data_IF_771952372870
#
_entry.id   IF_771952372870
#
_cell.length_a   1.000
_cell.length_b   1.000
_cell.length_c   1.000
_cell.angle_alpha   90.00
_cell.angle_beta   90.00
_cell.angle_gamma   90.00
#
_symmetry.space_group_name_H-M   'P 1'
#
loop_
_entity.id
_entity.type
_entity.pdbx_description
1 polymer ?
#
# COMPACT_ATOMS: atom_id res chain seq x y z
N UNK A 1 -37.39 43.61 15.41
CA UNK A 1 -37.04 42.20 15.03
C UNK A 1 -35.67 41.73 15.05
N UNK A 2 -35.26 40.71 16.10
CA UNK A 2 -33.45 40.46 15.82
C UNK A 2 -33.71 39.15 14.99
N UNK A 3 -32.67 39.29 14.10
CA UNK A 3 -32.06 38.39 12.82
C UNK A 3 -31.20 37.59 13.88
N UNK A 4 -31.77 36.49 13.80
CA UNK A 4 -30.30 35.26 14.80
C UNK A 4 -29.15 35.36 13.57
N UNK A 5 -28.61 35.16 13.87
CA UNK A 5 -27.14 34.86 13.50
C UNK A 5 -26.84 33.63 14.16
N UNK A 6 -26.65 32.74 13.50
CA UNK A 6 -26.34 31.29 14.14
C UNK A 6 -25.28 31.33 13.40
N UNK A 7 -24.34 31.23 14.50
CA UNK A 7 -22.85 31.52 14.46
C UNK A 7 -22.70 29.74 14.36
N UNK A 8 -22.34 29.12 13.17
CA UNK A 8 -21.38 28.01 12.65
C UNK A 8 -20.55 28.37 13.56
N UNK A 9 -20.75 27.10 14.40
CA UNK A 9 -19.40 26.24 15.62
C UNK A 9 -18.23 26.24 14.73
N UNK A 10 -17.47 26.79 14.99
CA UNK A 10 -16.27 26.51 14.66
C UNK A 10 -15.50 24.78 14.79
N UNK A 11 -14.81 24.35 13.98
CA UNK A 11 -14.18 23.26 14.07
C UNK A 11 -13.43 22.40 14.85
N UNK A 12 -13.57 22.70 16.15
CA UNK A 12 -13.23 22.56 17.65
C UNK A 12 -13.04 21.10 17.78
N UNK A 13 -14.02 20.22 17.33
CA UNK A 13 -14.56 18.38 17.85
C UNK A 13 -13.94 17.57 16.82
N UNK A 14 -13.02 18.41 15.81
CA UNK A 14 -12.69 17.02 14.92
C UNK A 14 -10.95 16.93 15.60
N UNK A 15 -10.57 15.37 15.95
CA UNK A 15 -9.51 15.04 16.52
C UNK A 15 -8.36 15.52 16.04
N UNK A 16 -8.30 15.31 14.33
CA UNK A 16 -7.29 15.35 13.76
C UNK A 16 -6.53 16.80 13.28
N UNK A 17 -7.66 17.86 13.92
CA UNK A 17 -7.42 19.67 14.07
C UNK A 17 -7.04 20.18 15.51
N UNK A 18 -7.47 18.74 16.41
CA UNK A 18 -7.61 19.72 17.87
C UNK A 18 -6.51 18.52 18.71
N UNK A 19 -6.30 17.40 18.28
CA UNK A 19 -5.59 16.38 19.23
C UNK A 19 -3.80 16.64 19.17
N UNK A 20 -3.25 16.44 20.66
CA UNK A 20 -1.75 16.44 20.28
C UNK A 20 -1.47 15.96 19.20
N UNK A 21 -0.43 15.57 18.36
CA UNK A 21 0.42 15.15 17.24
C UNK A 21 0.76 14.09 17.67
N UNK A 22 1.71 13.83 18.14
CA UNK A 22 2.54 12.72 18.33
C UNK A 22 1.51 11.48 19.02
N UNK A 23 0.75 11.62 20.35
CA UNK A 23 -0.60 10.87 20.19
C UNK A 23 -1.23 10.79 19.22
N UNK A 24 -1.41 11.51 18.47
CA UNK A 24 -2.67 10.98 17.44
C UNK A 24 -2.10 10.22 16.61
N UNK A 25 -0.66 10.72 15.81
CA UNK A 25 0.44 9.95 14.93
C UNK A 25 0.26 8.51 15.40
N UNK A 26 0.61 8.20 16.18
CA UNK A 26 0.75 7.09 16.92
C UNK A 26 -0.63 6.14 17.26
N UNK A 27 -1.77 6.84 17.63
CA UNK A 27 -2.91 6.05 16.83
C UNK A 27 -3.39 6.34 16.06
N UNK A 28 -2.72 6.89 14.98
CA UNK A 28 -3.32 6.50 13.71
C UNK A 28 -2.21 5.65 12.80
N UNK A 29 -0.96 5.01 13.29
CA UNK A 29 0.01 4.62 12.23
C UNK A 29 -0.39 3.06 12.85
N UNK A 30 -0.57 2.79 14.65
CA UNK A 30 -0.64 1.20 15.25
C UNK A 30 -1.81 0.27 14.49
N UNK A 31 -2.95 0.92 14.23
CA UNK A 31 -3.83 0.10 13.73
C UNK A 31 -3.14 -0.06 12.39
N UNK A 32 -3.22 0.50 11.32
CA UNK A 32 -2.85 0.31 9.92
C UNK A 32 -1.54 -0.73 10.23
N UNK A 33 -0.28 -0.66 10.84
CA UNK A 33 0.45 -1.36 11.42
C UNK A 33 0.20 -3.14 11.46
N UNK A 34 -0.46 -2.75 12.32
CA UNK A 34 -1.04 -4.44 12.76
C UNK A 34 -1.95 -4.92 11.57
N UNK A 35 -2.57 -4.24 11.07
CA UNK A 35 -3.24 -4.86 9.57
C UNK A 35 -2.58 -5.35 8.65
N UNK A 36 -1.02 -4.72 8.59
CA UNK A 36 -0.25 -5.17 7.38
C UNK A 36 0.43 -6.47 7.98
N UNK A 37 0.34 -6.68 9.14
CA UNK A 37 1.09 -7.64 9.66
C UNK A 37 0.51 -9.08 9.97
N UNK A 38 -1.13 -8.95 10.04
CA UNK A 38 -1.98 -9.91 10.41
C UNK A 38 -2.52 -9.95 8.23
N UNK A 39 -2.04 -9.15 7.26
CA UNK A 39 -2.24 -9.99 6.17
C UNK A 39 -1.13 -9.93 5.26
N UNK A 40 0.13 -9.86 6.31
CA UNK A 40 1.14 -10.65 5.99
C UNK A 40 1.33 -12.07 7.09
N UNK A 41 0.91 -12.59 7.62
CA UNK A 41 0.54 -13.60 8.52
C UNK A 41 -0.46 -14.32 7.59
N UNK A 42 -1.26 -13.73 6.93
CA UNK A 42 -2.68 -14.41 6.35
C UNK A 42 -1.89 -15.46 5.19
N UNK A 43 -1.25 -13.97 4.03
CA UNK A 43 -0.57 -14.61 2.91
C UNK A 43 0.35 -15.84 3.18
N UNK A 44 1.01 -15.47 4.14
CA UNK A 44 2.01 -17.24 4.57
C UNK A 44 1.27 -18.06 4.94
N UNK A 45 -0.30 -17.93 5.76
CA UNK A 45 -0.99 -19.30 5.77
C UNK A 45 -1.51 -19.78 4.68
N UNK A 46 -2.10 -18.82 3.66
CA UNK A 46 -2.65 -19.50 2.44
C UNK A 46 -1.70 -20.26 1.53
N UNK A 47 -0.13 -19.47 1.84
CA UNK A 47 0.76 -19.93 0.74
C UNK A 47 1.09 -21.18 1.46
N UNK A 48 1.29 -21.56 2.38
CA UNK A 48 1.48 -23.13 2.92
C UNK A 48 0.13 -24.24 2.48
N UNK A 49 -0.97 -23.76 2.68
CA UNK A 49 -2.02 -24.77 2.02
C UNK A 49 -2.04 -24.83 1.06
N UNK A 50 -2.09 -23.84 -0.13
CA UNK A 50 -1.64 -24.56 -1.40
C UNK A 50 -0.27 -24.97 -1.79
N UNK A 51 0.50 -24.98 -0.96
CA UNK A 51 1.70 -25.66 -1.21
C UNK A 51 1.48 -26.85 -0.57
N UNK A 52 0.95 -27.63 0.04
CA UNK A 52 0.65 -28.60 0.56
C UNK A 52 -0.22 -29.20 -0.81
N UNK A 53 -1.17 -28.66 -1.07
CA UNK A 53 -2.01 -29.29 -2.31
C UNK A 53 -1.31 -29.87 -3.23
N UNK A 54 -0.01 -28.98 -3.97
CA UNK A 54 1.23 -29.63 -5.33
C UNK A 54 1.79 -28.15 -5.69
N UNK A 55 3.03 -28.43 -6.10
CA UNK A 55 3.72 -27.88 -6.36
C UNK A 55 3.57 -27.02 -7.76
N UNK A 56 2.58 -27.85 -8.54
CA UNK A 56 1.53 -27.30 -9.87
C UNK A 56 0.84 -26.08 -9.42
N UNK A 57 0.30 -26.40 -8.09
CA UNK A 57 -0.64 -25.43 -7.52
C UNK A 57 -0.48 -24.09 -7.02
N UNK A 58 1.01 -24.33 -6.42
CA UNK A 58 1.80 -23.28 -6.14
C UNK A 58 2.59 -22.13 -7.41
N UNK A 59 2.67 -22.75 -8.19
CA UNK A 59 3.19 -22.27 -9.62
C UNK A 59 1.99 -21.75 -10.24
N UNK A 60 0.91 -22.16 -10.07
CA UNK A 60 -0.60 -21.65 -10.74
C UNK A 60 -1.00 -20.66 -10.26
N UNK A 61 -0.91 -20.28 -8.43
CA UNK A 61 -1.15 -19.05 -8.37
C UNK A 61 -0.08 -17.74 -7.95
N UNK A 62 1.30 -18.34 -8.02
CA UNK A 62 2.45 -17.34 -8.57
C UNK A 62 1.48 -16.86 -10.16
N UNK A 63 1.25 -17.84 -10.97
CA UNK A 63 1.69 -17.00 -12.44
C UNK A 63 0.29 -15.94 -12.15
N UNK A 64 -0.54 -16.26 -11.45
CA UNK A 64 -2.01 -15.66 -11.49
C UNK A 64 -1.49 -13.83 -10.75
N UNK A 65 -1.14 -14.21 -9.58
CA UNK A 65 -0.51 -13.05 -8.57
C UNK A 65 0.21 -12.04 -9.29
N UNK A 66 0.37 -11.27 -10.54
CA UNK A 66 0.47 -9.98 -11.04
C UNK A 66 -0.59 -9.31 -11.25
N UNK A 67 -1.67 -10.11 -11.85
CA UNK A 67 -3.10 -10.08 -12.70
C UNK A 67 -3.67 -9.21 -10.95
N UNK A 68 -3.59 -10.25 -9.91
CA UNK A 68 -4.30 -9.67 -8.57
C UNK A 68 -3.62 -8.29 -8.06
N UNK A 69 -2.31 -8.57 -8.06
CA UNK A 69 -1.60 -7.22 -7.49
C UNK A 69 -1.93 -5.61 -8.47
N UNK A 70 -2.48 -6.43 -9.97
CA UNK A 70 -2.85 -4.89 -10.42
C UNK A 70 -4.48 -4.18 -10.05
N UNK A 71 -5.51 -5.42 -9.48
CA UNK A 71 -6.61 -5.45 -8.75
C UNK A 71 -6.19 -4.88 -7.34
N UNK A 72 -4.98 -5.12 -6.77
CA UNK A 72 -5.21 -4.07 -5.04
C UNK A 72 -4.37 -3.02 -5.56
N UNK A 73 -3.35 -2.86 -6.13
CA UNK A 73 -2.96 -1.58 -6.57
C UNK A 73 -3.71 -0.49 -7.33
N UNK A 74 -4.80 -0.92 -8.20
CA UNK A 74 -6.02 0.12 -9.05
C UNK A 74 -7.10 0.59 -6.97
N UNK A 75 -7.02 -0.84 -6.19
CA UNK A 75 -8.48 -0.40 -5.23
C UNK A 75 -7.39 0.40 -4.09
N UNK A 76 -6.04 0.14 -4.10
CA UNK A 76 -5.56 1.46 -3.35
C UNK A 76 -5.10 2.58 -3.48
N UNK A 77 -4.83 2.39 -5.02
CA UNK A 77 -4.63 4.01 -5.32
C UNK A 77 -5.99 4.59 -5.65
N UNK A 78 -7.00 4.22 -6.00
CA UNK A 78 -8.41 5.15 -5.75
C UNK A 78 -8.77 4.85 -4.57
N UNK A 79 -8.80 4.21 -3.33
CA UNK A 79 -9.09 5.23 -2.07
C UNK A 79 -8.23 5.84 -1.67
N UNK A 80 -6.97 5.75 -2.13
CA UNK A 80 -5.77 6.72 -1.14
C UNK A 80 -6.04 8.20 -2.15
N UNK A 81 -6.53 8.13 -3.18
CA UNK A 81 -7.48 9.42 -3.72
C UNK A 81 -8.49 10.13 -2.90
N UNK A 82 -9.60 9.20 -2.71
CA UNK A 82 -10.56 9.12 -1.99
C UNK A 82 -10.46 9.89 -0.51
N UNK A 83 -9.77 9.04 -0.23
CA UNK A 83 -9.15 9.32 1.15
C UNK A 83 -8.71 10.85 0.94
N UNK A 84 -7.30 11.32 0.56
CA UNK A 84 -7.17 12.25 0.57
C UNK A 84 -8.36 13.57 0.32
N UNK A 85 -9.07 13.43 -0.77
CA UNK A 85 -9.89 14.17 -0.82
C UNK A 85 -10.90 14.56 -0.01
N UNK A 86 -11.81 13.20 0.81
CA UNK A 86 -12.65 13.63 1.80
C UNK A 86 -12.03 13.99 3.00
N UNK A 87 -10.45 13.52 3.38
CA UNK A 87 -9.84 14.60 4.59
C UNK A 87 -9.42 16.07 3.95
N UNK A 88 -9.02 16.26 2.79
CA UNK A 88 -9.08 17.74 2.26
C UNK A 88 -10.34 18.85 2.44
N UNK A 89 -11.47 18.42 1.67
CA UNK A 89 -12.89 18.84 1.89
C UNK A 89 -12.98 19.06 3.20
N UNK A 90 -12.86 18.21 4.05
CA UNK A 90 -13.50 18.06 5.80
C UNK A 90 -12.85 19.01 6.74
N UNK A 91 -11.66 19.18 5.89
CA UNK A 91 -9.95 20.57 7.12
C UNK A 91 -10.63 21.94 6.53
N UNK A 92 -11.23 21.77 4.75
CA UNK A 92 -11.53 23.05 4.20
C UNK A 92 -13.29 23.72 4.66
N UNK A 93 -13.54 22.81 5.45
CA UNK A 93 -15.18 23.63 5.76
C UNK A 93 -16.19 22.79 4.56
N UNK A 94 -15.80 22.43 3.75
CA UNK A 94 -16.58 22.13 2.71
C UNK A 94 -17.38 20.74 2.74
N UNK A 95 -18.61 20.78 3.59
CA UNK A 95 -18.73 19.79 3.81
C UNK A 95 -19.87 18.88 2.95
N UNK A 96 -20.72 19.45 2.18
CA UNK A 96 -21.76 19.19 1.33
C UNK A 96 -20.79 17.87 0.23
N UNK A 97 -19.37 18.18 -0.35
CA UNK A 97 -18.08 17.88 -0.99
C UNK A 97 -17.55 16.72 -0.26
N UNK A 98 -17.36 16.85 1.37
CA UNK A 98 -16.94 15.77 2.09
C UNK A 98 -18.11 14.59 2.14
N UNK A 99 -19.00 15.09 2.07
CA UNK A 99 -20.61 14.10 2.35
C UNK A 99 -21.01 13.44 1.97
N UNK A 100 -20.56 13.72 -0.14
CA UNK A 100 -21.01 13.34 -0.67
C UNK A 100 -19.74 12.26 -1.70
N UNK A 101 -18.66 12.57 -0.73
CA UNK A 101 -17.13 12.03 -1.27
C UNK A 101 -17.31 10.43 -1.33
N UNK A 102 -18.30 9.54 -0.15
CA UNK A 102 -18.04 8.17 0.53
C UNK A 102 -18.89 7.51 -0.64
N UNK A 103 -20.39 7.96 -1.34
CA UNK A 103 -20.92 7.58 -2.41
C UNK A 103 -20.31 7.96 -3.50
N UNK A 104 -19.72 8.48 -4.01
CA UNK A 104 -18.80 8.79 -5.38
C UNK A 104 -17.54 7.68 -5.10
N UNK A 105 -17.06 7.77 -4.36
CA UNK A 105 -15.96 6.62 -3.96
C UNK A 105 -16.59 5.03 -4.02
N UNK A 106 -17.76 5.01 -3.83
CA UNK A 106 -18.42 3.52 -3.89
C UNK A 106 -18.78 3.40 -5.01
N UNK A 107 -19.05 4.43 -6.29
CA UNK A 107 -19.65 4.36 -7.63
C UNK A 107 -18.30 4.18 -8.73
N UNK A 108 -17.40 5.06 -8.25
CA UNK A 108 -16.14 4.84 -8.77
C UNK A 108 -15.49 3.28 -8.60
N UNK A 109 -15.76 2.82 -7.41
CA UNK A 109 -15.27 1.38 -7.22
C UNK A 109 -16.17 0.38 -7.97
N UNK A 110 -17.52 0.29 -8.13
CA UNK A 110 -18.41 -0.04 -8.93
C UNK A 110 -17.90 0.20 -10.46
N UNK A 111 -17.43 0.78 -11.02
CA UNK A 111 -17.31 1.27 -12.52
C UNK A 111 -15.77 0.18 -12.97
N UNK A 112 -14.93 0.75 -11.85
CA UNK A 112 -13.29 -0.06 -11.55
C UNK A 112 -13.55 -1.92 -11.51
N UNK A 113 -14.45 -1.96 -10.94
CA UNK A 113 -14.87 -3.26 -10.71
C UNK A 113 -15.47 -4.08 -11.76
N UNK A 114 -16.39 -3.38 -12.85
CA UNK A 114 -16.57 -3.88 -14.05
C UNK A 114 -15.38 -3.77 -15.28
N UNK A 115 -14.59 -2.85 -15.09
CA UNK A 115 -13.32 -2.82 -15.53
C UNK A 115 -12.59 -4.36 -15.55
N UNK A 116 -12.24 -4.04 -14.44
CA UNK A 116 -11.48 -5.19 -14.07
C UNK A 116 -12.12 -6.53 -14.43
N UNK A 117 -12.96 -6.69 -14.04
CA UNK A 117 -13.76 -8.15 -14.60
C UNK A 117 -13.80 -8.28 -15.92
N UNK A 118 -14.30 -7.18 -17.10
CA UNK A 118 -13.99 -7.38 -18.20
C UNK A 118 -12.79 -7.87 -19.03
N UNK A 119 -11.99 -6.61 -18.05
CA UNK A 119 -10.09 -6.94 -18.57
C UNK A 119 -9.87 -8.34 -17.90
N UNK A 120 -10.63 -9.35 -17.25
CA UNK A 120 -9.96 -10.20 -16.41
C UNK A 120 -10.88 -11.44 -17.65
N UNK A 121 -11.65 -11.73 -17.92
CA UNK A 121 -12.36 -12.07 -18.97
C UNK A 121 -10.85 -12.29 -19.88
N UNK A 122 -11.49 -11.38 -20.66
CA UNK A 122 -10.76 -11.35 -21.72
C UNK A 122 -8.86 -11.81 -21.68
N UNK A 123 -8.45 -11.13 -20.53
CA UNK A 123 -6.70 -11.37 -20.71
C UNK A 123 -6.13 -12.24 -20.00
N UNK A 124 -7.13 -13.59 -18.89
CA UNK A 124 -6.59 -14.28 -18.32
C UNK A 124 -5.97 -15.31 -19.13
N UNK A 125 -6.56 -15.65 -20.43
CA UNK A 125 -6.14 -17.08 -21.01
C UNK A 125 -4.76 -16.40 -21.71
N UNK A 126 -4.48 -15.22 -22.73
CA UNK A 126 -3.51 -15.03 -23.11
C UNK A 126 -2.60 -14.56 -22.00
N UNK A 127 -2.29 -14.40 -20.75
CA UNK A 127 -2.00 -14.06 -20.16
C UNK A 127 -1.22 -15.50 -19.75
N UNK A 128 -1.94 -16.45 -19.24
CA UNK A 128 -1.39 -17.51 -18.68
C UNK A 128 -0.41 -18.51 -19.78
N UNK A 129 -1.16 -18.18 -20.80
CA UNK A 129 -0.60 -18.40 -21.93
C UNK A 129 0.77 -18.09 -22.64
N UNK A 130 1.24 -17.01 -22.02
CA UNK A 130 2.48 -16.59 -21.90
C UNK A 130 3.53 -16.96 -20.71
N UNK A 131 3.02 -18.12 -19.76
CA UNK A 131 4.00 -18.51 -18.94
C UNK A 131 3.96 -19.51 -18.91
N UNK A 132 3.09 -20.91 -19.36
CA UNK A 132 2.99 -22.21 -19.32
C UNK A 132 2.52 -22.60 -20.12
N UNK A 133 2.52 -23.69 -21.25
CA UNK A 133 2.18 -24.48 -22.03
C UNK A 133 1.28 -26.20 -21.69
N UNK A 134 1.59 -26.04 -20.36
CA UNK A 134 1.29 -27.67 -19.26
C UNK A 134 -0.34 -27.33 -19.16
N UNK A 135 -0.94 -28.21 -19.47
CA UNK A 135 -2.47 -28.40 -19.31
C UNK A 135 -2.64 -28.48 -18.11
N UNK A 136 -2.54 -29.09 -17.15
CA UNK A 136 -2.54 -28.82 -15.39
C UNK A 136 -2.78 -27.69 -15.28
N UNK A 137 -1.65 -26.95 -15.19
CA UNK A 137 -1.12 -25.55 -14.55
C UNK A 137 -1.96 -24.81 -14.81
N UNK A 138 -2.90 -24.72 -16.65
CA UNK A 138 -3.67 -23.97 -17.25
C UNK A 138 -5.18 -24.22 -16.81
N UNK A 139 -5.38 -25.37 -16.05
CA UNK A 139 -6.60 -25.44 -15.52
C UNK A 139 -6.30 -24.72 -14.56
N UNK A 140 -5.29 -24.90 -13.51
CA UNK A 140 -5.37 -24.51 -12.13
C UNK A 140 -5.05 -22.92 -12.15
N UNK A 141 -4.78 -22.14 -13.39
CA UNK A 141 -4.64 -21.02 -13.66
C UNK A 141 -6.08 -20.36 -13.79
N UNK A 142 -6.82 -20.92 -14.87
CA UNK A 142 -7.83 -20.29 -14.90
C UNK A 142 -9.02 -20.56 -13.91
N UNK A 143 -9.27 -21.21 -13.12
CA UNK A 143 -9.51 -21.61 -12.16
C UNK A 143 -9.64 -20.40 -11.12
N UNK A 144 -8.76 -20.37 -10.12
CA UNK A 144 -7.77 -19.75 -9.26
C UNK A 144 -8.36 -18.21 -10.15
N UNK A 145 -7.62 -17.74 -10.76
CA UNK A 145 -7.87 -16.44 -11.65
C UNK A 145 -9.42 -15.81 -12.52
N UNK A 146 -10.05 -16.78 -12.59
CA UNK A 146 -11.15 -16.28 -12.78
C UNK A 146 -12.19 -16.08 -11.70
N UNK A 147 -12.01 -16.57 -10.41
CA UNK A 147 -12.79 -17.05 -9.34
C UNK A 147 -12.32 -15.43 -8.89
N UNK A 148 -11.51 -15.37 -8.37
CA UNK A 148 -10.14 -13.74 -7.66
C UNK A 148 -11.13 -12.53 -8.59
N UNK A 149 -10.66 -13.00 -10.02
CA UNK A 149 -10.90 -11.66 -10.70
C UNK A 149 -12.37 -11.07 -11.06
N UNK A 150 -13.45 -12.10 -10.91
CA UNK A 150 -15.16 -12.36 -10.94
C UNK A 150 -15.49 -11.69 -9.85
N UNK A 151 -15.24 -12.20 -8.66
CA UNK A 151 -15.54 -11.93 -6.90
C UNK A 151 -14.90 -11.13 -6.13
N UNK A 152 -13.87 -10.32 -7.51
CA UNK A 152 -13.10 -9.08 -6.79
C UNK A 152 -13.62 -8.22 -6.22
N UNK A 153 -14.76 -7.53 -6.42
CA UNK A 153 -15.99 -6.80 -6.08
C UNK A 153 -15.75 -6.66 -4.29
N UNK A 154 -15.70 -7.92 -3.44
CA UNK A 154 -15.03 -7.85 -2.41
C UNK A 154 -14.24 -6.84 -2.18
N UNK A 155 -12.84 -7.53 -2.21
CA UNK A 155 -11.75 -6.92 -2.07
C UNK A 155 -12.34 -5.42 -2.48
N UNK A 156 -12.42 -4.70 -3.42
CA UNK A 156 -12.61 -3.51 -4.37
C UNK A 156 -13.45 -2.60 -3.41
N UNK A 157 -14.21 -3.10 -2.56
CA UNK A 157 -15.18 -2.24 -1.43
C UNK A 157 -15.27 -2.67 -0.42
N UNK A 158 -14.20 -3.32 0.30
CA UNK A 158 -13.51 -3.58 1.26
C UNK A 158 -12.64 -2.54 1.19
N UNK A 159 -11.47 -2.32 0.71
CA UNK A 159 -10.12 -1.19 0.55
C UNK A 159 -10.88 0.46 0.50
N UNK A 160 -12.23 0.18 -0.48
CA UNK A 160 -12.87 1.34 -0.38
C UNK A 160 -13.35 1.75 1.09
N UNK A 161 -14.45 1.11 1.44
CA UNK A 161 -14.79 1.20 2.60
C UNK A 161 -13.36 1.43 3.73
N UNK A 162 -12.38 0.82 4.08
CA UNK A 162 -11.39 0.94 4.79
C UNK A 162 -10.84 2.57 4.48
N UNK A 163 -10.66 3.04 3.03
CA UNK A 163 -9.80 4.15 2.89
C UNK A 163 -11.08 5.28 3.96
N UNK A 164 -11.99 5.33 3.15
CA UNK A 164 -13.47 6.46 4.05
C UNK A 164 -13.55 6.16 5.27
N UNK A 165 -13.36 5.10 6.29
CA UNK A 165 -13.23 4.76 7.64
C UNK A 165 -12.09 5.64 8.18
N UNK A 166 -10.62 5.52 6.99
CA UNK A 166 -9.12 6.21 7.09
C UNK A 166 -9.77 7.42 7.42
N UNK A 167 -10.32 7.94 6.42
CA UNK A 167 -10.12 9.31 5.79
C UNK A 167 -10.51 10.28 6.89
N UNK A 168 -11.55 9.83 7.95
CA UNK A 168 -12.22 10.44 9.02
C UNK A 168 -11.40 10.68 10.45
N UNK A 169 -10.20 9.66 10.61
CA UNK A 169 -9.71 9.34 11.38
C UNK A 169 -9.67 7.92 12.24
N UNK A 170 -11.06 7.08 11.58
CA UNK A 170 -11.23 6.15 12.25
C UNK A 170 -10.18 4.72 11.31
N UNK A 171 -9.28 4.39 12.62
CA UNK A 171 -8.50 3.78 12.04
C UNK A 171 -8.44 2.14 12.58
N UNK A 172 -9.27 2.01 13.67
CA UNK A 172 -9.57 0.48 14.40
C UNK A 172 -10.75 -0.04 13.82
N UNK A 173 -11.37 0.29 13.10
CA UNK A 173 -12.84 -0.10 12.17
C UNK A 173 -11.98 -1.14 11.25
N UNK A 174 -10.69 -0.43 10.16
CA UNK A 174 -10.28 -1.04 8.92
C UNK A 174 -9.52 -2.44 9.86
N UNK A 175 -8.71 -1.72 11.01
CA UNK A 175 -8.26 -3.52 11.58
C UNK A 175 -9.02 -4.62 11.89
N UNK A 176 -10.10 -4.19 12.44
CA UNK A 176 -11.35 -5.20 12.35
C UNK A 176 -11.81 -5.94 11.43
N UNK A 177 -11.89 -5.21 10.48
CA UNK A 177 -12.47 -5.31 8.75
C UNK A 177 -11.39 -6.87 8.14
N UNK A 178 -10.35 -6.24 8.43
CA UNK A 178 -8.64 -6.91 7.70
C UNK A 178 -9.24 -8.45 8.34
N UNK A 179 -9.16 -7.99 10.19
CA UNK A 179 -9.01 -9.40 10.86
C UNK A 179 -9.94 -10.49 10.52
N UNK A 180 -11.00 -10.08 10.37
CA UNK A 180 -12.83 -10.61 9.90
C UNK A 180 -12.38 -11.62 9.05
N UNK A 181 -11.83 -11.02 7.65
CA UNK A 181 -11.42 -11.71 6.55
C UNK A 181 -10.64 -12.38 6.83
N UNK A 182 -9.71 -12.16 6.98
CA UNK A 182 -8.68 -13.60 7.29
C UNK A 182 -8.94 -14.30 8.55
N UNK A 183 -9.79 -14.62 9.46
CA UNK A 183 -9.77 -15.30 10.43
C UNK A 183 -10.91 -16.33 9.23
N UNK A 184 -11.97 -15.59 8.41
CA UNK A 184 -12.38 -16.03 7.67
C UNK A 184 -12.19 -16.89 6.98
N UNK A 185 -11.09 -16.81 6.32
CA UNK A 185 -10.15 -17.21 4.94
C UNK A 185 -9.21 -18.64 5.50
N UNK A 186 -9.02 -17.89 6.92
CA UNK A 186 -8.17 -19.03 7.45
C UNK A 186 -8.73 -20.69 7.78
N UNK A 187 -10.09 -19.91 8.32
CA UNK A 187 -11.31 -21.26 8.31
C UNK A 187 -11.44 -21.99 7.76
N UNK A 188 -11.75 -20.99 6.02
CA UNK A 188 -12.37 -21.67 5.04
C UNK A 188 -11.32 -22.19 4.23
N UNK A 189 -9.90 -21.92 3.96
CA UNK A 189 -8.80 -22.28 3.10
C UNK A 189 -9.13 -23.72 4.03
N UNK A 190 -8.76 -24.82 4.60
CA UNK A 190 -8.55 -26.00 5.07
C UNK A 190 -9.53 -26.62 4.31
N UNK A 191 -10.71 -26.36 4.60
CA UNK A 191 -12.25 -27.10 4.57
C UNK A 191 -12.34 -27.11 3.21
N UNK A 192 -12.05 -25.96 2.23
CA UNK A 192 -12.37 -25.75 0.78
C UNK A 192 -11.55 -26.75 0.23
N UNK A 193 -10.27 -26.64 0.52
CA UNK A 193 -8.97 -26.68 -0.38
C UNK A 193 -9.06 -28.61 0.11
N UNK A 194 -8.94 -28.94 1.34
CA UNK A 194 -9.08 -30.12 1.42
C UNK A 194 -9.99 -30.98 1.43
N UNK A 195 -11.65 -30.41 1.33
CA UNK A 195 -12.88 -31.14 1.71
C UNK A 195 -12.88 -31.92 2.60
N UNK A 196 -12.71 -30.77 4.01
CA UNK A 196 -12.55 -30.94 5.43
C UNK A 196 -13.89 -31.26 5.39
N UNK A 197 -14.83 -31.88 6.68
CA UNK A 197 -16.09 -31.24 7.66
C UNK A 197 -17.34 -31.93 6.12
N UNK A 198 -17.06 -32.77 5.41
CA UNK A 198 -17.97 -33.54 4.32
C UNK A 198 -18.36 -32.73 2.85
N UNK A 199 -17.28 -31.26 3.23
CA UNK A 199 -17.37 -30.58 1.61
C UNK A 199 -16.51 -31.60 0.87
N UNK A 200 -16.88 -30.65 -0.66
CA UNK A 200 -16.18 -31.32 -1.61
C UNK A 200 -14.19 -30.87 -1.93
N UNK A 201 -13.46 -31.69 -1.72
CA UNK A 201 -12.15 -30.91 -2.25
C UNK A 201 -11.90 -30.71 -3.60
N UNK A 202 -12.27 -29.04 -3.28
CA UNK A 202 -11.72 -27.70 -4.69
C UNK A 202 -10.45 -27.72 -4.88
N UNK A 203 -9.52 -28.19 -4.32
CA UNK A 203 -8.35 -27.44 -4.05
C UNK A 203 -7.72 -26.28 -4.41
N UNK A 204 -7.45 -25.54 -5.36
CA UNK A 204 -7.15 -24.32 -6.18
C UNK A 204 -8.36 -23.72 -5.99
N UNK A 205 -9.26 -24.02 -6.70
CA UNK A 205 -10.96 -23.42 -6.56
C UNK A 205 -11.02 -23.30 -5.40
N UNK A 206 -10.44 -24.24 -4.46
CA UNK A 206 -11.01 -23.86 -3.41
C UNK A 206 -10.51 -22.59 -2.04
N UNK A 207 -9.29 -22.47 -2.32
CA UNK A 207 -8.32 -21.65 -1.87
C UNK A 207 -8.97 -19.74 -2.19
N UNK A 208 -8.80 -19.79 -4.01
CA UNK A 208 -9.76 -18.63 -4.67
C UNK A 208 -11.21 -18.48 -3.53
N UNK A 209 -11.71 -19.61 -3.81
CA UNK A 209 -13.23 -19.55 -2.59
C UNK A 209 -12.95 -18.76 -1.36
N UNK A 210 -12.39 -19.37 -0.77
CA UNK A 210 -12.36 -18.70 0.67
C UNK A 210 -11.73 -17.33 0.53
N UNK A 211 -10.58 -17.47 -0.31
CA UNK A 211 -10.28 -15.82 -0.05
C UNK A 211 -11.32 -14.61 -0.60
N UNK A 212 -12.20 -15.29 -1.92
CA UNK A 212 -13.22 -14.01 -2.24
C UNK A 212 -14.13 -13.87 -1.11
N UNK A 213 -14.39 -15.35 -0.61
CA UNK A 213 -15.65 -15.05 0.61
C UNK A 213 -15.41 -14.34 1.81
N UNK A 214 -13.72 -14.63 2.51
CA UNK A 214 -13.34 -13.41 3.25
C UNK A 214 -13.49 -12.25 3.29
N UNK A 215 -13.08 -11.61 2.13
CA UNK A 215 -13.46 -10.12 1.13
C UNK A 215 -14.56 -9.69 0.61
N UNK A 216 -15.25 -10.46 0.28
CA UNK A 216 -16.98 -10.15 0.04
C UNK A 216 -17.21 -10.08 1.81
N UNK A 217 -17.05 -10.93 2.75
CA UNK A 217 -17.71 -10.65 3.90
C UNK A 217 -17.17 -9.50 4.94
N UNK A 218 -15.88 -9.23 4.78
CA UNK A 218 -15.75 -7.69 5.07
C UNK A 218 -15.67 -6.68 4.63
N UNK A 219 -15.92 -6.58 3.10
CA UNK A 219 -16.51 -5.49 2.33
C UNK A 219 -17.95 -5.26 2.34
N UNK A 220 -18.61 -6.37 2.67
CA UNK A 220 -20.01 -6.09 3.18
C UNK A 220 -20.26 -5.44 4.35
N UNK A 221 -19.79 -6.19 5.46
CA UNK A 221 -19.44 -5.17 6.89
C UNK A 221 -18.72 -3.96 6.66
N UNK A 222 -17.91 -3.42 6.19
CA UNK A 222 -16.79 -2.21 5.80
C UNK A 222 -18.44 -1.14 5.21
N UNK A 223 -18.73 -1.33 3.87
CA UNK A 223 -20.20 -0.40 3.60
C UNK A 223 -20.93 -0.74 4.66
N UNK A 224 -21.86 -1.62 5.31
CA UNK A 224 -22.37 -1.26 6.86
C UNK A 224 -22.30 -0.39 7.47
N UNK A 225 -20.39 -0.43 7.83
CA UNK A 225 -20.33 0.42 8.84
C UNK A 225 -19.87 1.69 8.35
N UNK A 226 -19.75 2.17 7.30
CA UNK A 226 -20.07 3.12 6.15
C UNK A 226 -21.42 4.05 6.09
N UNK A 227 -22.60 2.92 5.92
CA UNK A 227 -23.62 3.30 5.43
C UNK A 227 -23.94 3.71 7.08
N UNK A 228 -23.60 3.16 8.65
CA UNK A 228 -24.25 3.33 9.56
C UNK A 228 -23.49 4.74 10.37
N UNK A 229 -22.58 5.43 9.11
CA UNK A 229 -21.99 6.62 9.84
C UNK A 229 -20.95 6.51 10.33
N UNK A 230 -20.20 4.89 10.76
CA UNK A 230 -18.99 4.68 11.66
C UNK A 230 -17.85 5.56 10.86
N UNK A 231 -17.96 6.16 9.86
CA UNK A 231 -17.17 7.26 9.18
C UNK A 231 -17.25 8.55 9.77
N UNK A 232 -18.29 8.66 10.09
CA UNK A 232 -18.58 10.39 11.02
C UNK A 232 -19.12 10.92 9.52
N UNK A 233 -19.62 10.23 8.67
CA UNK A 233 -20.10 10.82 6.87
C UNK A 233 -21.53 10.07 6.68
N UNK A 234 -22.35 10.50 6.14
CA UNK A 234 -23.10 9.87 5.65
C UNK A 234 -22.90 9.30 4.27
N UNK A 235 -24.20 7.98 4.30
CA UNK A 235 -23.80 7.62 2.56
C UNK A 235 -24.84 7.84 2.05
N UNK A 236 -24.71 9.64 1.49
CA UNK A 236 -25.89 9.54 0.91
C UNK A 236 -26.33 9.28 -0.45
N UNK A 237 -27.51 9.13 -0.92
CA UNK A 237 -27.97 8.84 -2.47
C UNK A 237 -27.60 9.18 -3.49
N UNK A 238 -27.48 8.81 -4.54
CA UNK A 238 -26.37 9.33 -5.92
C UNK A 238 -27.29 10.53 -6.34
N UNK A 239 -26.96 11.73 -6.74
CA UNK A 239 -28.17 12.48 -7.20
C UNK A 239 -27.57 13.40 -8.44
N UNK A 240 -28.13 14.12 -8.92
CA UNK A 240 -27.65 14.60 -10.45
C UNK A 240 -26.05 16.17 -9.70
N UNK A 241 -25.14 15.80 -10.66
CA UNK A 241 -24.03 16.94 -10.20
C UNK A 241 -22.98 16.88 -9.10
N UNK A 242 -23.39 14.74 -8.22
CA UNK A 242 -22.51 14.72 -7.17
C UNK A 242 -21.25 14.25 -8.28
N UNK A 243 -21.20 14.06 -9.20
CA UNK A 243 -20.02 13.41 -10.22
C UNK A 243 -19.45 14.60 -11.20
N UNK A 244 -18.69 15.47 -10.63
CA UNK A 244 -18.34 16.57 -12.00
C UNK A 244 -16.73 15.79 -12.32
N UNK A 245 -16.57 17.04 -12.90
CA UNK A 245 -15.33 16.66 -13.50
C UNK A 245 -14.06 16.98 -12.99
N UNK A 246 -14.43 17.94 -12.14
CA UNK A 246 -13.80 18.73 -11.31
C UNK A 246 -13.23 17.74 -10.04
N UNK A 247 -14.21 16.99 -9.10
CA UNK A 247 -13.99 16.09 -8.29
C UNK A 247 -13.08 14.53 -8.66
N UNK A 248 -13.58 14.39 -9.76
CA UNK A 248 -13.08 13.44 -10.62
C UNK A 248 -11.39 14.00 -11.00
N UNK A 249 -11.48 15.04 -11.17
CA UNK A 249 -9.72 15.35 -11.76
C UNK A 249 -9.11 15.64 -10.37
N UNK A 250 -9.72 16.21 -9.52
CA UNK A 250 -8.83 15.84 -7.72
C UNK A 250 -8.67 14.69 -7.32
N UNK A 251 -9.98 13.54 -7.35
CA UNK A 251 -9.49 12.01 -7.21
C UNK A 251 -8.49 11.72 -7.55
N UNK A 252 -8.43 11.33 -8.79
CA UNK A 252 -7.57 10.83 -10.27
C UNK A 252 -6.11 11.78 -10.44
N UNK A 253 -6.13 12.98 -10.14
CA UNK A 253 -4.40 13.57 -9.99
C UNK A 253 -3.70 12.92 -8.58
N UNK A 254 -4.35 11.85 -7.52
CA UNK A 254 -3.28 11.27 -6.81
C UNK A 254 -3.97 9.45 -7.02
N UNK A 255 -4.82 8.96 -7.23
CA UNK A 255 -4.90 7.65 -7.19
C UNK A 255 -4.45 6.82 -8.56
N UNK A 256 -4.09 7.73 -9.26
CA UNK A 256 -3.50 7.04 -10.84
C UNK A 256 -2.52 7.19 -10.06
N UNK A 257 -1.31 8.02 -9.78
CA UNK A 257 0.27 7.89 -8.99
C UNK A 257 0.30 7.15 -7.98
N UNK A 258 -0.47 7.20 -7.10
CA UNK A 258 -0.49 5.54 -6.55
C UNK A 258 -0.63 4.41 -6.79
N UNK A 259 -1.64 4.18 -7.87
CA UNK A 259 -1.47 3.18 -8.61
C UNK A 259 -0.10 2.77 -8.96
N UNK A 260 0.22 3.74 -9.57
CA UNK A 260 1.64 3.37 -10.36
C UNK A 260 2.84 3.19 -9.54
N UNK A 261 2.54 3.86 -8.73
CA UNK A 261 3.48 3.37 -6.86
C UNK A 261 3.46 1.93 -6.60
N UNK A 262 2.24 1.42 -6.51
CA UNK A 262 2.13 -0.12 -6.18
C UNK A 262 2.69 -0.93 -7.04
N UNK A 263 2.68 -0.37 -8.26
CA UNK A 263 3.46 -1.46 -9.47
C UNK A 263 4.86 -1.36 -9.48
N UNK A 264 5.57 -0.25 -8.81
CA UNK A 264 7.21 0.30 -8.99
C UNK A 264 7.89 -1.53 -8.36
N UNK A 265 7.58 -1.34 -7.11
CA UNK A 265 8.70 -2.62 -6.66
C UNK A 265 8.95 -3.95 -7.34
N UNK A 266 7.80 -4.07 -8.21
CA UNK A 266 7.96 -5.38 -8.94
C UNK A 266 9.08 -5.18 -10.17
N UNK A 267 8.92 -3.98 -10.79
CA UNK A 267 9.84 -3.46 -11.60
C UNK A 267 11.12 -3.44 -11.11
N UNK A 268 11.42 -2.63 -9.62
CA UNK A 268 12.71 -2.42 -9.38
C UNK A 268 13.42 -3.96 -9.33
N UNK A 269 12.64 -5.04 -8.70
CA UNK A 269 12.73 -6.20 -8.53
C UNK A 269 13.58 -7.21 -9.62
N UNK A 270 12.67 -6.90 -10.39
CA UNK A 270 12.76 -7.57 -11.74
C UNK A 270 14.37 -7.06 -12.84
N UNK A 271 14.13 -5.76 -12.69
CA UNK A 271 15.48 -4.82 -13.25
C UNK A 271 16.89 -5.11 -12.37
N UNK A 272 16.69 -5.35 -10.97
CA UNK A 272 17.84 -5.77 -9.96
C UNK A 272 18.23 -7.18 -10.33
N UNK A 273 16.76 -8.04 -10.41
CA UNK A 273 17.69 -9.47 -10.76
C UNK A 273 17.99 -10.03 -11.91
N UNK A 274 17.90 -9.18 -13.09
CA UNK A 274 18.28 -8.90 -14.34
C UNK A 274 19.64 -8.50 -14.37
N UNK A 275 20.26 -7.65 -13.33
CA UNK A 275 21.45 -6.83 -13.46
C UNK A 275 22.47 -8.21 -12.23
N UNK A 276 21.93 -8.93 -11.30
CA UNK A 276 22.48 -9.16 -10.81
C UNK A 276 22.77 -11.08 -10.86
N UNK A 277 22.47 -11.46 -12.25
CA UNK A 277 21.87 -12.83 -12.54
C UNK A 277 23.60 -12.75 -13.30
N UNK A 278 23.83 -11.80 -13.98
CA UNK A 278 25.05 -11.46 -14.58
C UNK A 278 25.96 -11.91 -13.35
N UNK A 279 25.68 -11.64 -12.32
CA UNK A 279 27.16 -12.05 -11.55
C UNK A 279 27.19 -13.34 -10.84
N UNK A 280 25.83 -14.13 -10.51
CA UNK A 280 25.38 -15.15 -9.68
C UNK A 280 24.51 -15.31 -9.34
N UNK A 281 23.62 -16.95 -9.42
CA UNK A 281 22.61 -17.34 -8.44
C UNK A 281 22.39 -16.73 -7.26
N UNK A 282 23.70 -17.24 -6.66
CA UNK A 282 23.38 -16.67 -5.43
C UNK A 282 23.05 -15.38 -4.72
N UNK A 283 23.60 -14.53 -5.55
CA UNK A 283 23.51 -12.58 -5.67
C UNK A 283 21.79 -12.97 -5.82
N UNK A 284 21.36 -13.02 -6.63
CA UNK A 284 19.52 -13.10 -7.10
C UNK A 284 19.33 -13.57 -5.54
N UNK A 285 19.90 -14.91 -5.37
CA UNK A 285 19.49 -15.42 -3.73
C UNK A 285 19.46 -14.15 -2.43
N UNK A 286 20.80 -13.71 -2.54
CA UNK A 286 20.95 -13.05 -1.43
C UNK A 286 20.19 -11.46 -1.59
N UNK A 287 19.48 -11.33 -2.29
CA UNK A 287 19.07 -10.11 -2.77
C UNK A 287 17.28 -9.99 -2.34
N UNK A 288 16.88 -11.63 -2.66
CA UNK A 288 15.33 -11.64 -2.19
C UNK A 288 15.16 -11.75 -1.00
N UNK A 289 16.10 -12.60 -0.09
CA UNK A 289 16.40 -12.61 1.38
C UNK A 289 16.33 -11.08 1.55
N UNK A 290 17.28 -10.21 1.04
CA UNK A 290 17.43 -8.76 1.58
C UNK A 290 16.32 -8.32 1.36
N UNK A 291 15.31 -8.55 0.39
CA UNK A 291 14.35 -7.54 -0.08
C UNK A 291 12.87 -8.66 0.96
N UNK A 292 12.66 -9.21 1.10
CA UNK A 292 12.26 -9.86 2.23
C UNK A 292 12.58 -9.15 3.57
N UNK A 293 13.49 -8.84 3.89
CA UNK A 293 14.17 -8.37 5.13
C UNK A 293 13.67 -6.57 5.35
N UNK A 294 13.73 -5.90 4.12
CA UNK A 294 13.59 -4.71 3.87
C UNK A 294 11.85 -4.44 4.16
N UNK A 295 11.26 -5.31 3.49
CA UNK A 295 9.65 -5.19 3.81
C UNK A 295 9.45 -5.10 5.31
N UNK A 296 9.68 -5.92 5.74
CA UNK A 296 9.53 -5.74 7.28
C UNK A 296 9.74 -4.59 8.19
N UNK A 297 11.19 -4.04 7.73
CA UNK A 297 11.65 -2.54 8.19
C UNK A 297 11.13 -1.78 8.14
N UNK A 298 10.28 -1.74 6.70
CA UNK A 298 9.42 -0.60 6.24
C UNK A 298 8.46 -1.03 6.71
N UNK A 299 7.67 -2.25 7.01
CA UNK A 299 6.00 -2.03 7.24
C UNK A 299 5.65 -1.09 8.37
N UNK A 300 6.53 -1.00 9.52
CA UNK A 300 6.09 0.34 10.51
C UNK A 300 6.26 1.49 10.18
N UNK A 301 7.11 1.94 9.32
CA UNK A 301 6.98 3.39 8.11
C UNK A 301 5.69 3.44 7.05
N UNK A 302 5.02 2.12 6.72
CA UNK A 302 3.99 2.06 5.43
C UNK A 302 2.59 2.42 6.51
N UNK A 303 2.46 1.89 7.48
CA UNK A 303 1.73 2.21 8.47
C UNK A 303 1.69 3.24 9.08
N UNK A 304 2.35 4.07 9.38
CA UNK A 304 2.77 5.28 10.05
C UNK A 304 2.45 6.45 8.48
N UNK A 305 3.17 6.30 7.62
CA UNK A 305 1.70 6.55 6.13
C UNK A 305 0.66 6.90 6.22
N UNK A 306 -0.18 5.55 6.29
CA UNK A 306 -1.62 5.38 6.28
C UNK A 306 -1.87 6.16 7.03
N UNK A 307 -1.58 6.33 8.46
CA UNK A 307 -2.49 7.33 9.56
C UNK A 307 -1.75 8.78 8.76
N UNK A 308 -0.76 9.27 8.56
CA UNK A 308 -0.31 10.72 8.46
C UNK A 308 -1.22 11.28 7.54
N UNK A 309 -1.26 10.46 6.07
CA UNK A 309 -2.29 10.98 5.29
C UNK A 309 -3.32 11.54 5.80
N UNK A 310 -4.86 11.23 6.47
CA UNK A 310 -5.71 11.94 6.47
C UNK A 310 -5.69 13.01 7.18
N UNK A 311 -4.81 13.24 8.38
CA UNK A 311 -3.93 14.09 9.09
C UNK A 311 -3.44 15.76 8.58
N UNK A 312 -2.23 15.25 7.52
CA UNK A 312 -2.02 16.25 6.33
C UNK A 312 -3.39 16.82 5.71
N UNK A 313 -3.49 15.99 5.25
CA UNK A 313 -5.16 16.07 4.46
C UNK A 313 -6.06 17.10 4.93
N UNK A 314 -6.44 17.14 5.97
CA UNK A 314 -7.38 17.66 6.95
C UNK A 314 -6.36 18.72 7.00
N UNK A 315 -5.42 19.26 8.11
CA UNK A 315 -5.21 20.32 8.26
C UNK A 315 -4.51 21.13 7.09
N UNK A 316 -3.79 20.67 5.88
CA UNK A 316 -3.67 20.99 4.37
C UNK A 316 -5.36 21.91 4.12
N UNK A 317 -6.24 21.61 4.25
CA UNK A 317 -7.59 21.91 3.71
C UNK A 317 -8.17 22.82 4.24
N UNK A 318 -7.53 22.24 6.08
CA UNK A 318 -8.23 24.02 6.98
C UNK A 318 -6.80 24.95 6.99
N UNK A 319 -5.95 25.20 6.01
CA UNK A 319 -5.17 26.17 6.00
C UNK A 319 -4.53 26.10 7.29
N UNK A 320 -4.08 24.94 8.13
CA UNK A 320 -3.73 25.29 9.10
C UNK A 320 -2.02 24.64 9.11
N UNK A 321 -1.08 25.31 8.60
CA UNK A 321 -0.11 25.27 7.88
C UNK A 321 1.08 24.88 9.22
N UNK A 322 0.50 25.69 10.50
CA UNK A 322 1.66 24.93 11.57
C UNK A 322 1.27 23.59 12.01
N UNK A 323 0.42 23.30 11.76
CA UNK A 323 -0.41 22.40 12.49
C UNK A 323 0.32 20.72 11.37
N UNK A 324 0.43 20.99 9.79
CA UNK A 324 0.67 20.46 8.67
C UNK A 324 2.27 19.88 9.11
N UNK A 325 3.26 21.09 9.49
CA UNK A 325 4.32 21.14 9.42
C UNK A 325 4.77 20.27 10.59
N UNK A 326 3.81 20.56 11.84
CA UNK A 326 3.82 19.50 13.10
C UNK A 326 3.72 18.30 12.72
N UNK A 327 2.84 17.96 11.92
CA UNK A 327 2.54 16.36 11.75
C UNK A 327 3.93 15.82 10.82
N UNK A 328 4.78 16.69 9.53
CA UNK A 328 5.86 16.71 8.99
C UNK A 328 6.69 16.00 9.72
N UNK A 329 7.02 16.98 10.10
CA UNK A 329 8.25 16.59 10.82
C UNK A 329 8.30 16.04 11.87
N UNK A 330 7.05 15.66 12.87
CA UNK A 330 7.06 14.15 13.53
C UNK A 330 7.04 12.95 12.94
N UNK A 331 6.32 12.79 11.96
CA UNK A 331 6.20 11.77 10.99
C UNK A 331 7.44 11.29 10.44
N UNK A 332 8.47 12.43 10.28
CA UNK A 332 10.09 12.36 9.66
C UNK A 332 10.43 11.93 11.02
N UNK A 333 10.24 12.57 11.95
CA UNK A 333 11.12 11.86 13.31
C UNK A 333 10.84 10.38 13.45
N UNK A 334 9.37 10.03 13.70
CA UNK A 334 9.34 8.51 13.96
C UNK A 334 9.66 7.95 12.81
N UNK A 335 9.70 7.63 11.79
CA UNK A 335 10.21 7.26 10.43
C UNK A 335 11.58 7.29 10.31
N UNK A 336 12.53 8.55 10.45
CA UNK A 336 13.73 7.86 10.78
C UNK A 336 14.06 7.12 11.86
N UNK A 337 13.39 7.22 13.00
CA UNK A 337 13.83 6.69 14.37
C UNK A 337 13.56 4.88 13.48
N UNK A 338 12.46 4.67 13.19
CA UNK A 338 12.34 3.25 12.81
C UNK A 338 13.41 2.91 11.46
N UNK A 339 13.61 3.66 10.76
CA UNK A 339 14.83 3.25 10.10
C UNK A 339 16.12 3.49 10.19
N UNK A 340 16.72 4.35 11.48
CA UNK A 340 17.84 4.09 11.67
C UNK A 340 17.97 2.53 12.88
N UNK A 341 16.76 2.21 13.56
CA UNK A 341 16.33 1.10 14.46
C UNK A 341 16.74 -0.39 13.26
N UNK A 342 16.07 -0.07 12.15
CA UNK A 342 16.84 -1.66 10.88
C UNK A 342 18.33 -1.08 10.37
N UNK A 343 18.98 -0.15 10.38
CA UNK A 343 19.94 0.01 9.84
C UNK A 343 21.14 -0.34 11.29
N UNK A 344 20.65 -0.20 12.71
CA UNK A 344 21.79 -0.62 13.07
C UNK A 344 21.21 -2.43 13.88
N UNK A 345 20.14 -2.82 13.44
CA UNK A 345 19.67 -4.07 13.55
C UNK A 345 20.96 -4.78 12.56
N UNK A 346 20.80 -4.54 11.50
CA UNK A 346 21.52 -4.88 10.06
C UNK A 346 22.72 -4.47 9.81
N UNK A 347 23.70 -3.53 10.75
CA UNK A 347 24.97 -3.45 11.09
C UNK A 347 25.29 -4.38 12.29
N UNK A 348 24.66 -4.56 13.68
CA UNK A 348 24.97 -4.72 14.72
C UNK A 348 24.85 -6.45 14.69
N UNK A 349 24.28 -7.34 13.91
CA UNK A 349 23.79 -8.21 13.70
C UNK A 349 23.28 -8.76 12.46
N UNK A 350 23.74 -9.32 11.18
CA UNK A 350 23.91 -9.25 9.85
C UNK A 350 23.38 -10.88 9.90
N UNK A 351 24.91 -11.63 10.29
CA UNK A 351 24.67 -13.45 10.28
C UNK A 351 23.59 -13.94 11.21
N UNK A 352 23.01 -13.36 12.50
CA UNK A 352 21.96 -13.89 12.96
C UNK A 352 20.33 -13.68 12.04
N UNK A 353 20.34 -12.53 11.44
CA UNK A 353 19.47 -12.02 10.74
C UNK A 353 19.45 -12.94 9.92
N UNK A 354 19.75 -13.57 8.69
CA UNK A 354 20.47 -14.37 7.91
C UNK A 354 20.26 -15.94 7.96
N UNK A 355 21.02 -16.19 9.10
CA UNK A 355 20.58 -16.89 9.80
C UNK A 355 18.86 -17.97 9.31
N UNK A 356 18.21 -17.22 10.29
CA UNK A 356 16.58 -17.25 9.93
C UNK A 356 16.28 -17.33 9.09
N UNK A 357 17.19 -17.61 7.81
CA UNK A 357 16.65 -17.97 5.74
C UNK A 357 17.24 -19.37 5.70
N UNK A 358 17.66 -20.16 6.64
CA UNK A 358 18.69 -21.06 6.15
C UNK A 358 19.81 -21.29 5.29
N UNK A 359 20.95 -19.98 5.28
CA UNK A 359 21.91 -19.78 4.63
C UNK A 359 22.90 -20.38 4.79
N UNK A 360 23.43 -21.31 3.44
CA UNK A 360 24.82 -22.16 4.02
C UNK A 360 25.80 -20.56 3.88
N UNK A 361 27.08 -21.26 4.04
CA UNK A 361 28.53 -20.46 4.27
C UNK A 361 28.66 -19.39 3.36
N UNK A 362 28.56 -19.57 2.37
CA UNK A 362 28.61 -18.53 0.69
C UNK A 362 27.21 -17.69 0.99
N UNK A 363 26.53 -18.01 1.22
CA UNK A 363 25.30 -17.46 0.89
C UNK A 363 25.32 -15.50 2.14
N UNK A 364 25.74 -16.60 3.89
CA UNK A 364 26.27 -15.67 5.12
C UNK A 364 27.34 -14.56 4.66
N UNK A 365 28.06 -14.84 4.03
CA UNK A 365 29.49 -14.03 3.76
C UNK A 365 28.78 -12.86 2.26
N UNK A 366 28.41 -13.87 1.60
CA UNK A 366 27.76 -12.57 0.75
C UNK A 366 26.93 -11.54 1.27
N UNK A 367 25.55 -12.18 1.68
CA UNK A 367 24.59 -11.72 2.55
C UNK A 367 24.97 -10.85 3.78
N UNK A 368 25.43 -10.97 4.71
CA UNK A 368 26.65 -10.10 5.56
C UNK A 368 27.18 -9.19 5.05
N UNK A 369 27.85 -8.53 3.88
CA UNK A 369 28.50 -7.59 3.27
C UNK A 369 26.92 -7.04 2.36
N UNK A 370 26.20 -7.39 1.65
CA UNK A 370 25.13 -6.85 1.35
C UNK A 370 24.44 -6.18 2.45
N UNK A 371 23.74 -6.73 2.87
CA UNK A 371 22.98 -6.26 4.32
C UNK A 371 23.63 -4.98 4.95
N UNK A 372 24.73 -4.98 5.25
CA UNK A 372 25.65 -4.23 6.02
C UNK A 372 25.88 -2.39 4.86
N UNK A 373 26.17 -3.09 3.67
CA UNK A 373 25.87 -1.81 2.63
C UNK A 373 24.44 -1.03 2.64
N UNK A 374 23.49 -2.16 2.01
CA UNK A 374 22.27 -1.57 1.83
C UNK A 374 21.44 -0.71 2.62
N UNK A 375 21.60 -1.21 4.03
CA UNK A 375 21.04 -1.17 5.33
C UNK A 375 21.63 0.72 5.39
N UNK A 376 22.66 1.03 4.98
CA UNK A 376 22.96 2.44 5.67
C UNK A 376 21.48 3.09 4.52
N UNK A 377 21.15 2.65 3.31
CA UNK A 377 20.05 3.19 2.61
C UNK A 377 18.71 3.93 3.40
N UNK A 378 18.44 2.91 4.46
CA UNK A 378 17.26 3.07 5.29
C UNK A 378 16.70 4.48 5.82
N UNK A 379 18.03 5.07 6.42
CA UNK A 379 17.61 6.28 7.18
C UNK A 379 17.49 7.47 6.36
N UNK A 380 18.02 7.61 5.09
CA UNK A 380 17.37 8.50 3.77
C UNK A 380 16.09 8.02 3.06
N UNK A 381 16.02 6.66 3.40
CA UNK A 381 14.58 6.28 2.55
C UNK A 381 13.76 7.38 3.19
N UNK A 382 13.81 7.29 4.40
CA UNK A 382 12.35 8.22 5.49
C UNK A 382 11.71 9.76 4.87
N UNK A 383 12.98 10.15 4.73
CA UNK A 383 12.40 11.52 3.58
C UNK A 383 11.91 11.36 2.47
N UNK A 384 12.10 10.18 1.46
CA UNK A 384 11.26 9.97 0.20
C UNK A 384 10.02 9.21 0.59
N UNK A 385 10.02 8.47 1.59
CA UNK A 385 8.71 8.05 1.94
C UNK A 385 7.65 8.81 2.77
N UNK A 386 8.11 9.53 3.76
CA UNK A 386 7.36 10.79 3.95
C UNK A 386 6.76 11.93 2.84
N UNK A 387 7.77 12.11 2.21
CA UNK A 387 7.67 13.27 1.09
C UNK A 387 6.66 12.78 0.12
N UNK A 388 6.84 11.64 -0.65
CA UNK A 388 5.42 10.98 -1.62
C UNK A 388 4.03 11.08 -0.43
N UNK A 389 3.96 10.62 0.80
CA UNK A 389 2.36 10.35 1.62
C UNK A 389 2.28 11.99 1.28
N UNK A 390 3.26 13.15 1.87
CA UNK A 390 2.60 14.47 1.69
C UNK A 390 1.72 14.97 0.70
N UNK A 391 2.76 14.86 -0.64
CA UNK A 391 2.38 14.83 -1.76
C UNK A 391 1.22 14.79 -2.32
N UNK A 392 0.80 13.69 -2.01
CA UNK A 392 -0.50 12.73 -2.06
C UNK A 392 -1.70 13.18 -0.99
N UNK A 393 -0.72 13.64 0.03
CA UNK A 393 -1.98 14.03 0.95
C UNK A 393 -2.72 15.43 0.80
N UNK A 394 -1.97 16.56 -0.22
CA UNK A 394 -2.67 17.39 -0.65
C UNK A 394 -2.74 17.20 -1.52
N UNK A 395 -2.95 16.17 -2.32
CA UNK A 395 -3.58 16.18 -3.71
C UNK A 395 -2.43 16.63 -5.18
N UNK A 396 -1.33 16.05 -4.77
CA UNK A 396 -0.09 16.56 -5.38
C UNK A 396 0.57 15.04 -5.96
N UNK A 397 -0.46 14.34 -6.62
CA UNK A 397 -0.12 13.02 -6.73
C UNK A 397 1.66 12.88 -7.85
N UNK A 398 1.57 13.61 -8.87
CA UNK A 398 2.59 13.68 -9.80
C UNK A 398 4.02 14.40 -9.15
N UNK A 399 4.43 15.09 -8.12
CA UNK A 399 5.21 15.32 -7.49
C UNK A 399 5.70 13.56 -6.30
N UNK A 400 4.66 12.96 -6.06
CA UNK A 400 4.65 12.11 -5.16
C UNK A 400 5.14 10.53 -6.15
N UNK A 401 4.47 10.80 -7.15
CA UNK A 401 4.93 9.47 -8.32
C UNK A 401 6.22 9.86 -8.19
N UNK A 402 6.70 11.08 -8.98
CA UNK A 402 8.22 11.81 -9.11
C UNK A 402 9.35 10.92 -8.42
N UNK A 403 9.27 11.49 -6.73
CA UNK A 403 10.26 10.86 -6.01
C UNK A 403 9.83 9.49 -5.84
N UNK A 404 8.78 8.74 -6.21
CA UNK A 404 8.80 7.34 -6.19
C UNK A 404 9.58 6.10 -7.49
N UNK A 405 9.59 7.03 -8.65
CA UNK A 405 9.85 6.59 -9.73
C UNK A 405 11.69 6.96 -9.19
N UNK A 406 12.07 8.06 -9.14
CA UNK A 406 13.70 8.51 -8.70
C UNK A 406 14.25 7.11 -7.92
N UNK A 407 13.57 7.17 -6.58
CA UNK A 407 13.92 5.90 -5.59
C UNK A 407 14.09 4.31 -6.44
N UNK A 408 12.71 4.45 -7.25
CA UNK A 408 12.24 2.96 -7.53
C UNK A 408 13.33 2.33 -8.80
N UNK A 409 13.48 3.31 -9.70
CA UNK A 409 13.62 3.35 -11.27
C UNK A 409 14.76 3.90 -11.64
N UNK A 410 14.45 5.50 -11.80
CA UNK A 410 15.55 6.25 -12.65
C UNK A 410 16.86 6.58 -12.35
N UNK A 411 16.97 5.82 -11.00
CA UNK A 411 18.31 6.26 -10.43
C UNK A 411 18.98 5.17 -9.90
N UNK A 412 17.74 4.46 -8.93
CA UNK A 412 18.91 2.66 -8.62
C UNK A 412 19.21 2.16 -10.13
N UNK A 413 18.44 1.92 -11.02
CA UNK A 413 18.81 0.87 -11.97
C UNK A 413 20.26 1.05 -13.33
N UNK A 414 20.22 2.29 -13.25
CA UNK A 414 21.65 2.50 -14.07
C UNK A 414 22.39 3.05 -13.11
N UNK A 415 22.48 3.37 -11.86
CA UNK A 415 23.56 3.40 -10.92
C UNK A 415 23.94 2.00 -10.65
N UNK A 416 23.28 1.17 -10.60
CA UNK A 416 23.40 -0.13 -10.08
C UNK A 416 24.36 -0.87 -11.14
N UNK A 417 24.02 -0.59 -12.63
CA UNK A 417 24.66 -0.94 -14.22
C UNK A 417 25.89 -0.14 -13.86
N UNK A 418 25.90 0.80 -13.71
CA UNK A 418 27.11 2.01 -14.16
C UNK A 418 28.19 1.35 -12.66
N UNK A 419 27.55 0.88 -11.86
CA UNK A 419 28.46 0.80 -10.24
C UNK A 419 28.78 -0.59 -10.69
N UNK A 420 27.71 -1.30 -10.86
CA UNK A 420 28.40 -2.63 -11.11
C UNK A 420 29.69 -3.40 -12.05
N UNK A 421 29.92 -2.22 -12.71
CA UNK A 421 31.47 -2.34 -13.72
C UNK A 421 32.35 -1.81 -13.52
N UNK A 422 32.41 -1.12 -12.18
CA UNK A 422 33.57 -0.57 -11.72
C UNK A 422 33.83 -1.24 -10.25
N UNK A 423 32.61 -1.29 -9.37
CA UNK A 423 32.88 -2.39 -7.76
C UNK A 423 32.53 -3.78 -8.58
N UNK A 424 31.86 -4.35 -9.19
CA UNK A 424 31.57 -5.60 -9.70
C UNK A 424 30.06 -5.81 -8.28
N UNK A 425 29.90 -7.09 -7.66
CA UNK A 425 28.54 -7.00 -6.77
C UNK A 425 28.49 -5.94 -5.78
N UNK A 426 29.70 -5.84 -5.05
CA UNK A 426 29.82 -4.49 -4.53
C UNK A 426 29.07 -2.96 -5.06
N UNK A 427 29.18 -3.29 -6.04
CA UNK A 427 28.84 -1.94 -6.94
C UNK A 427 26.93 -1.88 -7.08
N UNK A 428 26.36 -3.13 -6.98
CA UNK A 428 25.03 -3.11 -6.92
C UNK A 428 24.37 -2.85 -5.62
N UNK A 429 25.19 -3.44 -4.88
CA UNK A 429 24.65 -3.20 -3.59
C UNK A 429 24.88 -1.44 -2.96
N UNK A 430 26.24 -1.01 -3.20
CA UNK A 430 26.36 0.89 -2.90
C UNK A 430 25.56 1.44 -3.86
N UNK A 431 24.98 1.13 -5.06
CA UNK A 431 24.03 1.76 -5.66
C UNK A 431 23.13 2.07 -4.95
N UNK A 432 22.29 1.34 -3.97
CA UNK A 432 20.70 1.36 -3.47
C UNK A 432 20.92 2.15 -2.09
N UNK A 433 21.68 2.42 -1.72
CA UNK A 433 22.01 3.36 -0.28
C UNK A 433 22.19 5.04 -0.69
N UNK A 434 22.96 4.88 -2.27
CA UNK A 434 23.29 6.12 -2.82
C UNK A 434 22.50 7.09 -3.87
N UNK A 435 21.50 5.66 -4.28
CA UNK A 435 20.41 6.03 -4.64
C UNK A 435 19.10 7.06 -3.72
N UNK A 436 18.52 6.19 -2.74
CA UNK A 436 18.16 6.73 -1.48
C UNK A 436 18.72 7.76 -1.45
N UNK A 437 20.19 7.98 -0.71
CA UNK A 437 20.58 9.84 -0.83
C UNK A 437 20.38 10.33 -1.41
N UNK A 438 20.45 10.20 -3.14
CA UNK A 438 20.14 11.64 -4.16
C UNK A 438 18.67 11.72 -3.93
N UNK A 439 17.48 10.71 -3.81
CA UNK A 439 16.22 10.39 -4.08
C UNK A 439 16.08 11.58 -2.45
N UNK A 440 16.06 11.26 -1.37
CA UNK A 440 16.16 12.11 -0.31
C UNK A 440 16.34 13.72 -0.39
N UNK A 441 17.55 14.15 -1.06
CA UNK A 441 17.80 15.47 -1.08
C UNK A 441 17.07 15.97 -2.08
N UNK A 442 16.33 15.16 -3.45
CA UNK A 442 15.25 15.81 -4.24
C UNK A 442 14.21 15.69 -3.78
N UNK A 443 13.96 15.01 -2.26
CA UNK A 443 12.19 15.09 -2.04
C UNK A 443 12.34 16.38 -0.96
N UNK A 444 13.75 16.40 -0.37
CA UNK A 444 13.88 16.97 0.47
C UNK A 444 13.45 19.00 0.01
N UNK A 445 13.82 18.74 -1.39
CA UNK A 445 14.39 20.13 -1.78
C UNK A 445 12.73 20.18 -2.80
N UNK A 446 11.98 19.14 -2.90
CA UNK A 446 10.49 19.60 -3.67
C UNK A 446 9.75 20.08 -1.77
N UNK A 447 10.09 19.18 -0.90
CA UNK A 447 8.95 19.11 0.19
C UNK A 447 9.13 20.92 0.62
N UNK A 448 10.51 21.49 0.74
CA UNK A 448 11.04 22.87 1.23
C UNK A 448 10.41 23.65 0.48
N UNK A 449 9.96 23.64 -0.71
CA UNK A 449 9.74 24.82 -1.40
C UNK A 449 7.95 24.65 -1.81
N UNK A 450 7.47 23.59 -1.59
CA UNK A 450 6.20 23.28 -1.50
C UNK A 450 5.62 23.75 0.41
N UNK A 451 5.77 23.45 1.39
CA UNK A 451 5.94 24.17 2.83
C UNK A 451 5.99 25.75 2.61
N UNK A 452 6.86 26.26 1.87
CA UNK A 452 7.47 28.15 1.77
C UNK A 452 6.42 28.61 1.06
N UNK A 453 6.14 27.66 -0.07
CA UNK A 453 5.36 28.47 -1.07
C UNK A 453 3.31 28.41 -0.07
N UNK A 454 3.21 27.55 0.42
CA UNK A 454 1.97 27.72 1.57
C UNK A 454 2.02 28.43 2.08
N UNK A 455 3.03 28.87 3.27
CA UNK A 455 2.82 30.11 4.01
C UNK A 455 2.58 31.38 3.60
N UNK A 456 3.41 31.52 1.93
CA UNK A 456 3.03 32.42 1.53
C UNK A 456 1.59 32.89 1.01
N UNK A 457 1.10 31.68 0.78
CA UNK A 457 -0.57 31.79 0.54
C UNK A 457 -1.19 32.19 1.80
N UNK A 458 -0.89 31.51 2.85
CA UNK A 458 -2.10 31.55 3.65
C UNK A 458 -1.28 32.85 5.15
N UNK A 459 -0.33 33.53 4.78
CA UNK A 459 -0.03 34.44 5.53
C UNK A 459 -1.07 35.76 4.68
#
# INVERSE_FOLDING_TARGET
MKSSATTGKAPSSNPLGSAKMFPLLIKMAVPPMLSMLIQSLYNIVDSIFVARLSSDALSAVSIIYPIQNLSLALAVGTGVGINSYIARNMGAGRTSAAEDAPAVGMILTGIHYVILTLLACLLIRPFVGMYTQDVSIRSMCYSYGYIVMIFSFGQLFHITAEKILQSTGNMTAPLILVGIGCIINIILDPIMIFGLLGFPALGVAGAAIATVTGQIISGSIGILMVARGKAGLPLRRPHRGMITGNILKQIYSVAIPSTMIMALPSILVAGLNRILSGFSQMAVTVFGVYYKLQTFVYMPANGLVQGIRPVISFNYGAGNTKRETDAVRISLMISAAVMAAGTLLSQAVPVPILQIFNSDKNMLSMGETALRIISIGFIPSALGIIASAVFESIGKGLPSLSVTLLRQLVIVLPLSFLLSRTFGLNGVWTALPVSEAITAVYAGVLLTKELKKQRVIHS
#
